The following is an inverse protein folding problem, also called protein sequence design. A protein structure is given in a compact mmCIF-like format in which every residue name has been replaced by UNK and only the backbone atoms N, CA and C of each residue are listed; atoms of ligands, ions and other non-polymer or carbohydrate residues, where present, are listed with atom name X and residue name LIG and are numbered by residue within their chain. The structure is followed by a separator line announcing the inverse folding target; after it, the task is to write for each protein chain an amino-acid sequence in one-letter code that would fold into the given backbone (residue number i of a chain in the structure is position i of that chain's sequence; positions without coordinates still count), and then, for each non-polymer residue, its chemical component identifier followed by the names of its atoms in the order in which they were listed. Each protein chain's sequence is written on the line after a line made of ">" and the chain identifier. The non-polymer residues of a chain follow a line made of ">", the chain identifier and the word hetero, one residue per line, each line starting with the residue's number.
data_IF_866213496048
#
_entry.id   IF_866213496048
#
_cell.length_a   1.000
_cell.length_b   1.000
_cell.length_c   1.000
_cell.angle_alpha   90.00
_cell.angle_beta   90.00
_cell.angle_gamma   90.00
#
_symmetry.space_group_name_H-M   'P 1'
#
loop_
_entity.id
_entity.type
_entity.pdbx_description
1 polymer ?
#
# COMPACT_ATOMS: atom_id res chain seq x y z
N UNK A 1 -10.07 3.59 6.93
CA UNK A 1 -8.57 3.33 6.48
C UNK A 1 -7.83 2.75 6.50
N UNK A 2 -7.29 1.39 5.92
CA UNK A 2 -5.85 0.65 6.37
C UNK A 2 -5.10 1.14 5.79
N UNK A 3 -3.77 1.39 6.67
CA UNK A 3 -2.55 2.18 5.95
C UNK A 3 -1.47 0.39 5.94
N UNK A 4 -1.12 0.96 4.37
CA UNK A 4 -0.17 -0.20 4.15
C UNK A 4 1.53 0.83 4.13
N UNK A 5 2.22 0.17 4.38
CA UNK A 5 3.50 0.59 4.73
C UNK A 5 4.54 0.10 3.76
N UNK A 6 5.51 -0.12 2.69
CA UNK A 6 6.28 -0.41 2.33
C UNK A 6 7.57 0.18 2.12
N UNK A 7 8.20 -0.74 2.00
CA UNK A 7 9.71 0.12 2.43
C UNK A 7 10.84 -0.32 1.06
N UNK A 8 11.13 0.57 0.27
CA UNK A 8 11.83 0.20 -0.67
C UNK A 8 13.55 0.42 -0.43
N UNK A 9 13.77 -0.80 -0.91
CA UNK A 9 15.82 -0.37 -0.69
C UNK A 9 15.83 -0.21 -2.21
N UNK A 10 16.71 0.69 -2.51
CA UNK A 10 17.26 0.92 -4.04
C UNK A 10 16.95 2.12 -4.62
N UNK A 11 17.00 2.74 -5.57
CA UNK A 11 17.12 3.66 -6.40
C UNK A 11 15.80 3.67 -7.60
N UNK A 12 15.49 1.96 -7.97
CA UNK A 12 14.73 2.32 -9.02
C UNK A 12 13.34 1.85 -8.23
N UNK A 13 12.37 2.87 -8.85
CA UNK A 13 11.18 2.56 -8.25
C UNK A 13 10.19 2.45 -8.92
N UNK A 14 10.41 2.51 -10.18
CA UNK A 14 9.75 2.34 -11.67
C UNK A 14 9.28 1.05 -11.99
N UNK A 15 10.19 -0.05 -11.25
CA UNK A 15 9.66 -1.66 -11.76
C UNK A 15 8.94 -1.80 -10.38
N UNK A 16 9.16 -1.81 -8.95
CA UNK A 16 8.22 -1.94 -7.77
C UNK A 16 7.04 -0.97 -7.86
N UNK A 17 6.65 -0.32 -8.04
CA UNK A 17 5.81 0.63 -8.51
C UNK A 17 4.73 0.25 -9.87
N UNK A 18 5.25 -0.20 -10.84
CA UNK A 18 4.60 -0.99 -11.89
C UNK A 18 3.86 -2.39 -11.21
N UNK A 19 4.70 -2.95 -10.64
CA UNK A 19 4.23 -4.38 -10.37
C UNK A 19 3.02 -4.21 -9.36
N UNK A 20 3.02 -3.20 -7.97
CA UNK A 20 2.19 -2.82 -7.41
C UNK A 20 0.57 -2.45 -8.07
N UNK A 21 1.03 -1.58 -9.12
CA UNK A 21 -0.20 -1.31 -10.04
C UNK A 21 -0.90 -2.41 -10.65
N UNK A 22 0.06 -3.40 -11.15
CA UNK A 22 -0.49 -4.64 -11.86
C UNK A 22 -0.76 -5.24 -10.61
N UNK A 23 -0.58 -5.66 -9.55
CA UNK A 23 -1.33 -6.02 -8.81
C UNK A 23 -2.63 -6.19 -8.06
N UNK A 24 -2.56 -4.37 -7.99
CA UNK A 24 -3.78 -4.19 -7.98
C UNK A 24 -4.90 -4.09 -8.75
N UNK A 25 -4.60 -3.80 -10.03
CA UNK A 25 -5.41 -4.07 -11.46
C UNK A 25 -6.02 -5.30 -11.58
N UNK A 26 -5.02 -6.10 -11.34
CA UNK A 26 -5.65 -7.82 -11.36
C UNK A 26 -6.59 -8.03 -10.52
N UNK A 27 -6.50 -7.59 -9.12
CA UNK A 27 -7.06 -7.99 -7.94
C UNK A 27 -8.37 -6.84 -7.72
N UNK A 28 -8.54 -6.30 -8.79
CA UNK A 28 -9.38 -5.19 -8.94
C UNK A 28 -9.91 -4.42 -7.67
N UNK A 29 -8.49 -4.02 -6.90
CA UNK A 29 -8.64 -2.97 -5.91
C UNK A 29 -7.81 -1.67 -6.00
N UNK A 30 -8.86 -0.60 -5.76
CA UNK A 30 -8.51 0.36 -5.78
C UNK A 30 -8.02 1.20 -4.98
N UNK A 31 -6.79 1.33 -4.11
CA UNK A 31 -6.43 2.08 -3.02
C UNK A 31 -6.99 3.62 -2.92
N UNK A 32 -7.17 3.92 -1.48
CA UNK A 32 -7.76 5.55 -1.43
C UNK A 32 -6.56 6.34 -2.13
N UNK A 33 -5.63 5.98 -1.44
CA UNK A 33 -4.37 6.67 -1.35
C UNK A 33 -2.60 5.71 -1.88
N UNK A 34 -2.22 6.38 -2.44
CA UNK A 34 -0.71 5.73 -3.23
C UNK A 34 0.15 6.56 -2.95
N UNK A 35 1.07 7.04 -2.30
CA UNK A 35 1.80 7.88 -2.06
C UNK A 35 3.19 7.35 -1.76
N UNK A 36 4.18 8.08 -2.32
CA UNK A 36 5.71 7.98 -2.28
C UNK A 36 6.44 9.10 -1.19
N UNK A 37 7.21 8.56 -0.12
CA UNK A 37 7.74 9.42 0.49
C UNK A 37 8.91 9.14 0.31
N UNK A 38 9.89 9.47 -0.16
CA UNK A 38 11.61 8.99 -0.04
C UNK A 38 11.17 7.48 -0.31
N UNK A 39 12.18 6.87 0.60
CA UNK A 39 12.13 5.49 0.56
C UNK A 39 11.16 4.32 0.53
N UNK A 40 9.39 4.95 1.11
CA UNK A 40 8.44 4.18 1.71
C UNK A 40 7.30 5.01 0.68
N UNK A 41 6.63 3.90 0.90
CA UNK A 41 5.50 4.20 0.24
C UNK A 41 4.02 3.58 0.93
N UNK A 42 3.38 4.76 1.04
CA UNK A 42 2.05 4.59 1.95
C UNK A 42 1.04 4.10 0.85
N UNK A 43 0.25 3.31 1.21
CA UNK A 43 -1.12 2.89 0.70
C UNK A 43 -2.10 3.30 1.49
N UNK A 44 -3.44 3.18 1.80
CA UNK A 44 -4.62 3.00 2.25
C UNK A 44 -5.49 2.56 1.09
N UNK A 45 -6.30 1.59 2.20
CA UNK A 45 -7.11 0.85 1.84
C UNK A 45 -8.30 0.67 2.36
N UNK A 46 -9.35 0.52 1.74
CA UNK A 46 -10.87 0.52 2.44
C UNK A 46 -11.15 -0.60 3.40
N UNK A 47 -10.43 -1.61 3.10
CA UNK A 47 -10.56 -3.05 3.99
C UNK A 47 -9.36 -3.33 4.28
N UNK A 48 -9.69 -4.04 5.66
CA UNK A 48 -8.48 -4.91 6.23
C UNK A 48 -7.66 -6.13 5.38
N UNK A 49 -8.94 -6.74 5.09
CA UNK A 49 -8.73 -7.80 4.27
C UNK A 49 -7.81 -7.22 2.72
N UNK A 50 -8.04 -6.06 2.37
CA UNK A 50 -7.15 -5.36 0.93
C UNK A 50 -5.68 -5.37 1.45
N UNK A 51 -5.39 -4.85 2.79
CA UNK A 51 -4.69 -4.08 3.06
C UNK A 51 -3.94 -5.73 3.39
N UNK A 52 -4.21 -6.49 4.17
CA UNK A 52 -3.18 -7.39 4.70
C UNK A 52 -3.13 -8.15 2.97
N UNK A 53 -3.71 -8.57 2.13
CA UNK A 53 -3.74 -9.26 0.91
C UNK A 53 -2.54 -8.48 0.22
N UNK A 54 -2.40 -7.25 0.63
CA UNK A 54 -0.66 -6.61 -0.31
C UNK A 54 -0.46 -6.17 0.62
N UNK A 55 -0.29 -6.01 1.97
CA UNK A 55 0.41 -6.30 2.43
C UNK A 55 1.76 -7.84 2.06
N UNK A 56 0.93 -8.52 2.32
CA UNK A 56 1.41 -10.11 2.38
C UNK A 56 2.66 -10.18 0.84
N UNK A 57 1.68 -9.40 -0.66
CA UNK A 57 2.26 -9.15 -1.79
C UNK A 57 3.51 -8.93 -1.80
N UNK A 58 3.52 -7.96 -1.12
CA UNK A 58 4.55 -6.88 -1.25
C UNK A 58 5.41 -6.94 0.06
N UNK A 59 5.42 -7.75 0.75
CA UNK A 59 6.30 -7.65 1.88
C UNK A 59 6.27 -6.21 2.93
N UNK A 60 4.56 -5.47 2.91
CA UNK A 60 4.47 -4.38 3.49
C UNK A 60 4.31 -4.51 4.72
N UNK A 61 3.70 -3.90 5.42
CA UNK A 61 2.89 -4.03 6.83
C UNK A 61 1.77 -2.50 7.01
N UNK A 62 1.27 -3.58 7.92
CA UNK A 62 -0.24 -2.53 7.97
C UNK A 62 0.74 -2.06 9.37
N UNK A 63 0.44 -0.92 9.06
CA UNK A 63 0.40 0.15 10.22
C UNK A 63 0.06 1.00 11.26
N UNK A 64 -1.16 0.70 10.93
CA UNK A 64 -2.53 1.39 11.26
C UNK A 64 -4.05 1.62 10.21
N UNK A 65 -4.97 2.11 11.02
CA UNK A 65 -6.39 2.74 10.72
C UNK A 65 -5.87 4.25 10.59
N UNK A 66 -6.51 4.67 9.32
CA UNK A 66 -6.52 6.24 9.32
C UNK A 66 -8.41 6.40 9.70
N UNK A 67 -8.27 6.43 10.94
CA UNK A 67 -10.15 6.69 11.05
C UNK A 67 -10.64 7.93 11.69
N UNK A 68 -11.07 8.56 10.75
CA UNK A 68 -11.59 10.14 10.93
C UNK A 68 -12.10 10.13 12.38
N UNK A 69 -12.84 9.02 12.73
CA UNK A 69 -13.88 8.95 13.98
C UNK A 69 -12.36 8.44 15.04
N UNK A 70 -11.80 8.05 15.01
CA UNK A 70 -10.63 7.52 15.85
C UNK A 70 -10.43 8.89 17.22
N UNK A 71 -10.92 10.21 16.45
CA UNK A 71 -11.01 11.21 17.08
C UNK A 71 -11.50 10.99 18.36
#
# INVERSE_FOLDING_TARGET
>A
MHIVEVRRVGRDLAGPMSRMRGWLDDHQIAPRLFRLRRTVIHLEFETEAEAIAFAGAFDGRVIGTSDARAA
#
